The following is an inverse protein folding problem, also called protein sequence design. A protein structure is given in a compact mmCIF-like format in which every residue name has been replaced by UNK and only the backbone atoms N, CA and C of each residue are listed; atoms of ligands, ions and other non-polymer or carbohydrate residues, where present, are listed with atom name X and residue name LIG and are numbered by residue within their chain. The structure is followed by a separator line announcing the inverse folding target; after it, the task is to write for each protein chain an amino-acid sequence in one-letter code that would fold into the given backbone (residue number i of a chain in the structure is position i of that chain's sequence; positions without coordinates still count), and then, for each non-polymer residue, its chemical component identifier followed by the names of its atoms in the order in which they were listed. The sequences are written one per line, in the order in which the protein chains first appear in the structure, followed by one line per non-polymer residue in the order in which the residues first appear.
data_IF_045461781726
#
_entry.id   IF_045461781726
#
_cell.length_a   1.000
_cell.length_b   1.000
_cell.length_c   1.000
_cell.angle_alpha   90.00
_cell.angle_beta   90.00
_cell.angle_gamma   90.00
#
_symmetry.space_group_name_H-M   'P 1'
#
loop_
_entity.id
_entity.type
_entity.pdbx_description
1 polymer ?
#
# COMPACT_ATOMS: atom_id res chain seq x y z
N UNK A 1 12.63 10.27 -8.04
CA UNK A 1 11.12 10.14 -8.51
C UNK A 1 10.41 10.02 -7.63
N UNK A 2 10.60 11.05 -6.52
CA UNK A 2 9.75 11.00 -5.46
C UNK A 2 8.63 10.09 -5.19
N UNK A 3 8.07 9.75 -4.32
CA UNK A 3 6.82 8.71 -4.56
C UNK A 3 5.94 8.96 -3.68
N UNK A 4 5.37 10.23 -3.24
CA UNK A 4 4.50 10.91 -2.50
C UNK A 4 2.98 11.89 -2.86
N UNK A 5 2.68 12.17 -3.88
CA UNK A 5 1.90 13.17 -4.09
C UNK A 5 0.70 12.88 -4.73
N UNK A 6 0.25 11.28 -4.21
CA UNK A 6 -1.03 10.97 -5.57
C UNK A 6 -1.17 10.97 -6.62
N UNK A 7 -0.19 11.39 -7.79
CA UNK A 7 0.07 11.89 -8.92
C UNK A 7 -0.29 10.39 -9.81
N UNK A 8 -1.13 10.86 -11.06
CA UNK A 8 -1.25 10.02 -11.79
C UNK A 8 -0.25 9.41 -12.54
N UNK A 9 -0.28 7.74 -12.82
CA UNK A 9 0.81 7.80 -14.32
C UNK A 9 1.53 8.36 -15.38
N UNK A 10 -0.02 9.34 -15.93
CA UNK A 10 0.34 10.44 -16.80
C UNK A 10 0.72 11.48 -16.39
N UNK A 11 0.45 11.97 -15.10
CA UNK A 11 1.38 13.33 -15.18
C UNK A 11 2.68 12.98 -14.83
N UNK A 12 2.99 11.77 -14.27
CA UNK A 12 4.70 11.49 -14.06
C UNK A 12 5.31 11.27 -15.45
N UNK A 13 4.34 10.63 -16.72
CA UNK A 13 4.89 10.35 -17.55
C UNK A 13 5.44 11.48 -18.78
N UNK A 14 4.48 12.53 -18.16
CA UNK A 14 4.94 14.20 -18.82
C UNK A 14 5.83 14.58 -17.93
N UNK A 15 5.57 14.65 -16.66
CA UNK A 15 7.01 15.52 -15.54
C UNK A 15 8.50 14.95 -15.95
N UNK A 16 8.57 13.52 -16.55
CA UNK A 16 9.27 13.28 -16.69
C UNK A 16 9.83 12.70 -18.18
N UNK A 17 8.92 13.37 -18.89
CA UNK A 17 9.34 13.23 -20.43
C UNK A 17 9.42 11.62 -20.67
N UNK A 18 9.13 10.74 -20.02
CA UNK A 18 9.14 9.24 -20.63
C UNK A 18 7.98 8.47 -20.46
N UNK A 19 8.06 7.64 -21.71
CA UNK A 19 7.20 6.49 -22.21
C UNK A 19 6.41 5.90 -20.88
N UNK A 20 5.41 5.69 -20.38
CA UNK A 20 4.59 4.46 -19.88
C UNK A 20 4.63 3.48 -19.69
N UNK A 21 5.39 2.56 -20.36
CA UNK A 21 6.27 1.49 -20.50
C UNK A 21 7.61 1.63 -19.39
N UNK A 22 7.86 2.59 -19.17
CA UNK A 22 9.46 2.82 -18.34
C UNK A 22 9.14 3.50 -16.71
N UNK A 23 8.15 4.18 -17.04
CA UNK A 23 7.51 4.88 -15.43
C UNK A 23 7.04 3.20 -14.90
N UNK A 24 5.84 2.44 -15.34
CA UNK A 24 6.16 1.03 -15.12
C UNK A 24 6.55 -0.05 -14.85
N UNK A 25 8.01 0.13 -15.88
CA UNK A 25 9.15 -0.72 -15.07
C UNK A 25 9.94 -0.28 -14.08
N UNK A 26 10.17 0.96 -13.69
CA UNK A 26 10.47 1.74 -13.08
C UNK A 26 9.51 1.29 -11.49
N UNK A 27 8.45 1.25 -11.72
CA UNK A 27 7.27 1.05 -10.55
C UNK A 27 7.71 -0.54 -10.19
N UNK A 28 7.75 -1.66 -11.37
CA UNK A 28 8.19 -2.72 -10.87
C UNK A 28 8.72 -3.14 -10.30
N UNK A 29 10.00 -2.34 -10.29
CA UNK A 29 11.53 -2.79 -9.74
C UNK A 29 11.40 -1.93 -8.62
N UNK A 30 10.60 -1.15 -7.69
CA UNK A 30 10.88 -0.13 -7.10
C UNK A 30 9.88 -1.04 -5.31
N UNK A 31 8.44 -1.77 -6.20
CA UNK A 31 7.35 -1.98 -4.96
C UNK A 31 8.26 -3.24 -4.75
N UNK A 32 9.12 -4.67 -5.11
CA UNK A 32 9.43 -5.18 -4.14
C UNK A 32 10.49 -5.27 -3.02
N UNK A 33 11.25 -3.86 -3.15
CA UNK A 33 12.00 -3.09 -2.34
C UNK A 33 11.63 -2.65 -1.15
N UNK A 34 10.02 -1.89 -1.79
CA UNK A 34 9.22 -1.18 -0.35
C UNK A 34 8.74 -2.39 0.44
N UNK A 35 7.74 -3.66 -0.48
CA UNK A 35 7.38 -4.71 -0.12
C UNK A 35 8.21 -5.39 1.24
N UNK A 36 9.59 -5.42 0.69
CA UNK A 36 10.29 -6.40 2.13
C UNK A 36 10.66 -5.25 3.21
N UNK A 37 10.78 -3.94 2.99
CA UNK A 37 10.58 -2.83 3.95
C UNK A 37 9.45 -3.22 4.75
N UNK A 38 8.46 -3.26 4.47
CA UNK A 38 7.18 -3.47 5.30
C UNK A 38 6.81 -4.92 5.86
N UNK A 39 7.27 -5.59 5.09
CA UNK A 39 7.17 -7.12 5.70
C UNK A 39 8.37 -7.66 7.16
N UNK A 40 9.21 -6.51 6.84
CA UNK A 40 10.82 -6.73 8.05
C UNK A 40 9.93 -6.23 9.33
N UNK A 41 8.94 -5.09 9.25
CA UNK A 41 8.17 -4.27 10.04
C UNK A 41 7.93 -5.27 11.81
N UNK A 42 8.43 -5.01 12.59
CA UNK A 42 7.57 -6.04 13.92
C UNK A 42 6.27 -4.98 13.69
N UNK A 43 5.01 -5.70 14.39
CA UNK A 43 3.86 -5.54 14.61
C UNK A 43 4.28 -4.46 15.20
N UNK A 44 3.60 -3.27 15.55
CA UNK A 44 3.13 -2.14 16.50
C UNK A 44 2.31 -2.09 17.62
N UNK A 45 3.20 -1.78 18.82
CA UNK A 45 2.42 -1.79 19.76
C UNK A 45 1.14 -1.29 20.43
N UNK A 46 0.67 0.29 19.54
CA UNK A 46 -0.23 0.77 19.85
C UNK A 46 -0.61 0.70 18.16
N UNK A 47 -2.06 -0.44 17.76
CA UNK A 47 -2.41 -0.89 16.16
C UNK A 47 -3.59 0.10 16.15
N UNK A 48 -3.83 0.88 15.46
CA UNK A 48 -5.28 1.57 14.44
C UNK A 48 -5.45 0.34 13.74
N UNK A 49 -6.82 0.39 13.78
CA UNK A 49 -7.69 -0.60 12.36
C UNK A 49 -8.77 0.54 11.89
N UNK A 50 -8.45 0.74 10.35
CA UNK A 50 -9.63 1.35 9.56
C UNK A 50 -10.05 0.48 8.73
N UNK A 51 -11.91 0.19 8.32
CA UNK A 51 -12.36 -0.11 7.33
C UNK A 51 -12.75 0.56 6.34
N UNK A 52 -12.44 0.73 5.06
CA UNK A 52 -13.14 1.50 4.22
C UNK A 52 -13.41 0.94 2.84
N UNK A 53 -14.56 1.28 2.65
CA UNK A 53 -15.09 0.96 1.15
C UNK A 53 -13.88 1.17 -0.46
N UNK A 54 -13.28 0.32 -1.12
CA UNK A 54 -12.49 0.57 -2.03
C UNK A 54 -13.29 1.21 -3.18
N UNK A 55 -13.98 0.22 -3.98
CA UNK A 55 -14.72 -0.33 -5.34
C UNK A 55 -15.68 -1.43 -4.96
N UNK A 56 -16.36 -1.03 -6.23
CA UNK A 56 -17.48 -2.66 -6.43
C UNK A 56 -16.81 -4.06 -7.27
N UNK A 57 -15.99 -3.60 -7.41
CA UNK A 57 -14.72 -4.60 -7.73
C UNK A 57 -13.69 -5.06 -6.69
N UNK A 58 -13.46 -4.25 -6.09
CA UNK A 58 -12.52 -4.93 -4.68
C UNK A 58 -12.94 -4.69 -3.24
N UNK A 59 -13.80 -4.72 -3.51
CA UNK A 59 -14.84 -5.01 -2.04
C UNK A 59 -14.07 -3.65 -0.86
N UNK A 60 -14.34 -3.99 0.35
CA UNK A 60 -13.60 -3.24 1.58
C UNK A 60 -12.16 -3.54 1.92
N UNK A 61 -11.30 -2.47 2.26
CA UNK A 61 -9.95 -2.66 2.48
C UNK A 61 -10.11 -2.30 4.18
N UNK A 62 -8.84 -2.65 4.66
CA UNK A 62 -8.55 -2.46 6.41
C UNK A 62 -7.07 -2.11 6.13
N UNK A 63 -7.44 -0.44 6.43
CA UNK A 63 -5.77 -0.13 6.63
C UNK A 63 -5.37 -0.69 8.36
N UNK A 64 -4.11 -1.02 8.51
CA UNK A 64 -3.38 -0.72 10.13
C UNK A 64 -2.73 0.06 10.11
N UNK A 65 -2.71 0.65 10.76
CA UNK A 65 -2.20 2.12 11.52
C UNK A 65 -1.40 1.84 12.23
N UNK A 66 0.37 1.99 12.60
CA UNK A 66 1.64 2.38 13.81
C UNK A 66 0.60 3.79 14.21
N UNK A 67 0.19 3.75 15.38
CA UNK A 67 -0.79 4.88 16.07
C UNK A 67 0.48 5.80 16.40
N UNK A 68 1.62 5.12 16.90
CA UNK A 68 2.70 5.87 17.79
C UNK A 68 3.81 6.69 16.78
N UNK A 69 4.05 6.29 15.62
CA UNK A 69 4.32 6.73 14.51
C UNK A 69 3.66 7.39 13.47
N UNK A 70 2.47 7.74 13.71
CA UNK A 70 1.40 8.30 12.91
C UNK A 70 1.42 8.03 11.34
N UNK A 71 1.70 6.69 11.09
CA UNK A 71 1.95 6.13 9.80
C UNK A 71 1.37 4.79 10.08
N UNK A 72 0.79 4.45 7.99
CA UNK A 72 0.22 3.11 7.43
C UNK A 72 1.24 2.41 7.84
N UNK A 73 0.87 1.14 8.50
CA UNK A 73 1.73 -0.11 9.33
C UNK A 73 1.35 -0.71 7.58
N UNK A 74 0.05 -1.53 7.39
CA UNK A 74 -0.23 -2.19 6.21
C UNK A 74 -1.76 -1.75 5.62
N UNK A 75 -2.01 -2.37 4.50
CA UNK A 75 -3.61 -2.75 3.93
C UNK A 75 -3.72 -3.89 3.06
N UNK A 76 -4.96 -4.04 3.65
CA UNK A 76 -5.22 -5.63 3.90
C UNK A 76 -6.04 -5.72 3.10
N UNK A 77 -7.10 -6.69 1.83
CA UNK A 77 -8.20 -6.55 1.19
C UNK A 77 -8.96 -7.03 2.11
N UNK A 78 -10.54 -6.84 2.31
CA UNK A 78 -11.16 -7.34 3.10
C UNK A 78 -11.52 -6.53 4.62
N UNK A 79 -12.73 -6.97 5.36
CA UNK A 79 -12.53 -7.00 6.90
C UNK A 79 -13.48 -7.91 7.55
N UNK A 80 -13.63 -9.05 7.04
CA UNK A 80 -14.01 -10.11 8.14
C UNK A 80 -12.92 -10.36 8.53
N UNK A 81 -13.47 -11.43 9.10
CA UNK A 81 -12.35 -12.44 9.97
C UNK A 81 -11.54 -13.55 8.87
N UNK A 82 -12.60 -13.75 8.44
CA UNK A 82 -12.26 -14.78 6.98
C UNK A 82 -11.37 -14.38 5.97
N UNK A 83 -11.80 -12.72 6.01
CA UNK A 83 -10.63 -12.02 4.61
C UNK A 83 -9.51 -11.99 5.24
N UNK A 84 -9.26 -11.65 6.78
CA UNK A 84 -7.54 -11.32 7.46
C UNK A 84 -6.99 -12.42 7.82
N UNK A 85 -7.65 -13.57 7.78
CA UNK A 85 -6.84 -14.87 8.51
C UNK A 85 -5.75 -15.13 8.13
N UNK A 86 -5.56 -15.39 6.48
CA UNK A 86 -4.12 -15.13 6.13
C UNK A 86 -3.24 -14.13 6.14
N UNK A 87 -3.66 -13.10 6.91
CA UNK A 87 -2.83 -12.03 6.98
C UNK A 87 -2.37 -11.76 8.42
N UNK A 88 -3.52 -12.58 9.56
CA UNK A 88 -3.40 -12.60 10.90
C UNK A 88 -2.48 -13.92 11.20
N UNK A 89 -2.25 -14.56 10.19
CA UNK A 89 -1.86 -15.74 11.01
C UNK A 89 0.14 -15.97 10.11
N UNK A 90 0.51 -15.16 9.85
CA UNK A 90 2.03 -14.91 8.81
C UNK A 90 2.88 -15.07 10.14
#
# INVERSE_FOLDING_TARGET
MTMAEGVSQQDLAERYNKGKATIERYYQRHYPLQHRELLSKVCPLVLGIDEHFFSKKESFATTLCDLRKHRIFDVVRGRSEGDLKDYLHQ
#
